data_IF_837287688143
#
_entry.id   IF_837287688143
#
_cell.length_a   1.000
_cell.length_b   1.000
_cell.length_c   1.000
_cell.angle_alpha   90.00
_cell.angle_beta   90.00
_cell.angle_gamma   90.00
#
_symmetry.space_group_name_H-M   'P 1'
#
loop_
_entity.id
_entity.type
_entity.pdbx_description
1 polymer ?
#
# COMPACT_ATOMS: atom_id res chain seq x y z
N UNK A 1 -1.99 23.23 -4.38
CA UNK A 1 -2.02 21.97 -4.56
C UNK A 1 -3.31 21.43 -5.54
N UNK A 2 -2.69 21.11 -6.65
CA UNK A 2 -3.99 20.93 -7.33
C UNK A 2 -4.15 19.51 -7.35
N UNK A 3 -5.35 18.80 -6.87
CA UNK A 3 -5.88 17.59 -6.79
C UNK A 3 -5.59 16.73 -8.09
N UNK A 4 -4.95 15.88 -8.31
CA UNK A 4 -4.25 14.94 -9.33
C UNK A 4 -5.31 13.44 -9.00
N UNK A 5 -6.33 13.12 -10.06
CA UNK A 5 -6.74 12.24 -9.68
C UNK A 5 -5.73 10.89 -11.09
N UNK A 6 -5.37 10.29 -9.95
CA UNK A 6 -4.68 9.49 -10.72
C UNK A 6 -5.58 7.88 -11.15
N UNK A 7 -6.09 7.31 -10.51
CA UNK A 7 -7.18 6.20 -10.80
C UNK A 7 -8.45 6.33 -11.50
N UNK A 8 -8.70 5.23 -12.03
CA UNK A 8 -9.84 5.55 -12.75
C UNK A 8 -10.96 5.33 -11.98
N UNK A 9 -11.74 6.13 -12.12
CA UNK A 9 -12.69 6.25 -11.26
C UNK A 9 -14.39 5.86 -11.89
N UNK A 10 -14.73 4.80 -12.01
CA UNK A 10 -15.46 3.80 -12.59
C UNK A 10 -16.98 4.39 -13.33
N UNK A 11 -16.96 5.62 -13.91
CA UNK A 11 -17.66 6.31 -14.82
C UNK A 11 -17.16 7.09 -15.68
N UNK A 12 -17.03 7.19 -17.09
CA UNK A 12 -17.17 7.95 -18.12
C UNK A 12 -16.04 8.50 -18.85
N UNK A 13 -16.15 8.23 -20.09
CA UNK A 13 -15.49 9.14 -21.58
C UNK A 13 -13.60 9.61 -20.97
N UNK A 14 -13.15 8.43 -21.87
CA UNK A 14 -12.08 7.91 -22.10
C UNK A 14 -10.47 7.84 -21.30
N UNK A 15 -11.17 7.75 -20.09
CA UNK A 15 -10.74 7.46 -18.62
C UNK A 15 -9.13 7.75 -18.14
N UNK A 16 -8.51 8.67 -19.26
CA UNK A 16 -7.58 9.36 -18.72
C UNK A 16 -7.25 10.47 -18.22
N UNK A 17 -6.38 10.32 -16.69
CA UNK A 17 -6.18 11.72 -16.62
C UNK A 17 -6.08 13.34 -16.88
N UNK A 18 -6.82 14.58 -16.71
CA UNK A 18 -6.06 15.84 -17.01
C UNK A 18 -5.08 15.89 -16.47
N UNK A 19 -3.40 16.82 -17.17
CA UNK A 19 -2.75 16.96 -16.27
C UNK A 19 -2.73 18.54 -16.38
N UNK A 20 -3.13 18.95 -14.97
CA UNK A 20 -3.30 20.04 -14.03
C UNK A 20 -2.21 21.00 -14.65
N UNK A 21 -2.25 22.26 -15.17
CA UNK A 21 -1.19 23.29 -15.09
C UNK A 21 -0.18 23.69 -13.73
N UNK A 22 0.96 23.34 -14.29
CA UNK A 22 2.27 23.80 -13.03
C UNK A 22 2.19 22.06 -12.82
N UNK A 23 1.83 21.12 -13.31
CA UNK A 23 2.71 19.93 -12.61
C UNK A 23 3.96 19.48 -12.82
N UNK A 24 4.38 19.12 -12.41
CA UNK A 24 6.23 18.36 -13.18
C UNK A 24 6.18 16.96 -14.03
N UNK A 25 6.77 17.13 -15.25
CA UNK A 25 6.37 15.97 -16.23
C UNK A 25 7.03 14.63 -15.67
N UNK A 26 7.40 14.43 -14.31
CA UNK A 26 8.18 13.17 -13.82
C UNK A 26 7.07 12.74 -12.90
N UNK A 27 5.86 13.83 -12.09
CA UNK A 27 5.17 13.96 -11.19
C UNK A 27 4.24 13.04 -12.13
N UNK A 28 3.85 13.74 -13.74
CA UNK A 28 2.77 13.57 -14.50
C UNK A 28 3.71 12.01 -15.15
N UNK A 29 4.19 12.05 -15.40
CA UNK A 29 4.46 9.90 -15.46
C UNK A 29 4.60 9.26 -14.32
N UNK A 30 4.30 9.54 -13.33
CA UNK A 30 3.80 8.28 -11.95
C UNK A 30 2.54 8.74 -12.15
N UNK A 31 1.71 9.74 -12.56
CA UNK A 31 -0.26 9.78 -12.33
C UNK A 31 -0.17 8.41 -13.85
N UNK A 32 0.42 8.87 -14.86
CA UNK A 32 0.10 7.51 -16.10
C UNK A 32 0.42 6.98 -15.38
N UNK A 33 1.76 6.40 -14.85
CA UNK A 33 2.35 5.11 -14.86
C UNK A 33 0.88 4.45 -13.92
N UNK A 34 0.75 5.12 -12.80
CA UNK A 34 -0.31 4.36 -11.74
C UNK A 34 -1.68 3.75 -12.35
N UNK A 35 -2.67 4.86 -13.39
CA UNK A 35 -3.39 4.93 -14.10
C UNK A 35 -3.36 3.65 -15.14
N UNK A 36 -2.39 3.46 -15.78
CA UNK A 36 -2.25 2.35 -16.35
C UNK A 36 -1.96 0.68 -15.62
N UNK A 37 -1.33 0.84 -14.40
CA UNK A 37 -1.11 -0.45 -13.52
C UNK A 37 -2.48 -1.39 -13.68
N UNK A 38 -1.64 -2.97 -13.93
CA UNK A 38 -2.46 -3.83 -14.00
C UNK A 38 -3.09 -3.95 -12.72
N UNK A 39 -4.17 -3.61 -12.76
CA UNK A 39 -5.21 -4.43 -11.17
C UNK A 39 -5.12 -5.86 -10.37
N UNK A 40 -4.77 -5.82 -9.77
CA UNK A 40 -5.26 -7.68 -9.00
C UNK A 40 -6.67 -7.71 -8.64
N UNK A 41 -6.80 -8.27 -9.38
CA UNK A 41 -7.84 -9.12 -9.50
C UNK A 41 -8.91 -9.00 -7.60
N UNK A 42 -10.00 -9.21 -7.93
CA UNK A 42 -10.55 -9.09 -6.16
C UNK A 42 -10.04 -7.81 -4.88
N UNK A 43 -9.01 -7.17 -5.59
CA UNK A 43 -8.60 -5.61 -4.77
C UNK A 43 -9.55 -4.92 -5.17
N UNK A 44 -10.08 -4.20 -4.59
CA UNK A 44 -10.66 -2.87 -4.79
C UNK A 44 -9.69 -1.48 -4.84
N UNK A 45 -9.85 -0.51 -5.18
CA UNK A 45 -9.01 0.45 -4.78
C UNK A 45 -9.66 1.85 -5.04
N UNK A 46 -9.09 2.44 -3.95
CA UNK A 46 -9.95 3.97 -3.98
C UNK A 46 -9.13 4.82 -3.70
N UNK A 47 -8.83 6.04 -4.36
CA UNK A 47 -8.18 6.85 -4.19
C UNK A 47 -8.24 7.65 -3.23
N UNK A 48 -7.14 8.48 -2.31
CA UNK A 48 -7.02 9.36 -1.31
C UNK A 48 -6.02 10.38 -1.70
N UNK A 49 -6.84 11.51 -0.66
CA UNK A 49 -5.86 12.25 -0.94
C UNK A 49 -4.60 12.71 0.01
N UNK A 50 -3.71 12.93 -0.83
CA UNK A 50 -2.38 13.12 0.41
C UNK A 50 -2.09 14.47 0.74
N UNK A 51 -1.69 14.53 2.77
CA UNK A 51 -1.73 15.74 3.18
C UNK A 51 -0.90 16.84 2.37
N UNK A 52 -1.02 17.82 2.31
CA UNK A 52 -0.37 18.92 2.02
C UNK A 52 1.24 19.13 2.72
N UNK A 53 1.17 18.65 3.51
CA UNK A 53 2.39 18.93 4.79
C UNK A 53 2.92 17.75 4.71
N UNK A 54 2.85 16.80 3.78
CA UNK A 54 4.20 15.52 3.61
C UNK A 54 4.86 15.93 2.39
N UNK A 55 4.26 16.57 1.47
CA UNK A 55 5.32 16.64 0.06
C UNK A 55 4.29 17.58 -0.82
N UNK A 56 4.72 18.35 -1.98
CA UNK A 56 4.56 19.30 -3.21
C UNK A 56 3.47 18.84 -3.97
N UNK A 57 4.04 17.16 -4.22
CA UNK A 57 3.06 16.76 -4.99
C UNK A 57 3.00 15.05 -4.31
N UNK A 58 1.65 14.30 -4.56
CA UNK A 58 1.26 13.38 -4.20
C UNK A 58 0.37 12.23 -5.08
N UNK A 59 0.51 11.01 -4.60
CA UNK A 59 -0.58 10.35 -4.98
C UNK A 59 -0.80 9.34 -4.15
N UNK A 60 -2.22 8.60 -3.95
CA UNK A 60 -2.58 7.99 -2.55
C UNK A 60 -3.33 7.44 -2.95
N UNK A 61 -3.45 5.68 -2.87
CA UNK A 61 -4.51 5.05 -2.87
C UNK A 61 -4.57 4.34 -1.97
N UNK A 62 -5.95 3.49 -2.26
CA UNK A 62 -6.13 2.91 -0.45
C UNK A 62 -6.75 1.59 -1.21
N UNK A 63 -6.69 0.48 -0.68
CA UNK A 63 -6.66 -1.11 -1.02
C UNK A 63 -7.41 -2.27 -0.25
N UNK A 64 -8.65 -2.52 -0.41
CA UNK A 64 -9.01 -3.54 0.31
C UNK A 64 -9.56 -5.03 -0.72
N UNK A 65 -8.73 -5.90 -0.18
CA UNK A 65 -8.77 -7.02 -0.63
C UNK A 65 -9.68 -8.11 0.45
N UNK A 66 -10.40 -8.81 -0.09
CA UNK A 66 -11.27 -9.89 0.69
C UNK A 66 -10.35 -11.46 0.42
N UNK A 67 -10.83 -12.53 1.42
CA UNK A 67 -10.16 -13.30 1.13
C UNK A 67 -9.82 -14.15 -0.06
N UNK A 68 -10.37 -13.84 -1.30
CA UNK A 68 -10.05 -14.46 -2.07
C UNK A 68 -8.87 -14.15 -2.84
N UNK A 69 -8.78 -12.60 -2.76
CA UNK A 69 -7.40 -12.30 -3.27
C UNK A 69 -6.06 -12.38 -2.34
N UNK A 70 -6.40 -13.20 -1.24
CA UNK A 70 -5.31 -13.31 -0.89
C UNK A 70 -4.84 -15.10 -0.85
N UNK A 71 -5.38 -15.86 -1.36
CA UNK A 71 -5.09 -16.60 -2.07
C UNK A 71 -5.39 -18.04 -1.29
N UNK A 72 -5.43 -19.59 -1.82
CA UNK A 72 -5.12 -20.63 -1.45
C UNK A 72 -4.94 -21.05 -0.15
N UNK A 73 -3.40 -20.60 0.04
CA UNK A 73 -2.62 -20.62 0.95
C UNK A 73 -3.27 -19.70 2.46
N UNK A 74 -3.77 -19.07 2.04
CA UNK A 74 -4.30 -17.82 3.53
C UNK A 74 -5.79 -18.26 3.69
N UNK A 75 -6.60 -19.19 2.96
CA UNK A 75 -7.95 -19.28 3.33
C UNK A 75 -8.29 -20.90 3.49
N UNK A 76 -6.63 -21.87 3.19
CA UNK A 76 -7.08 -23.04 3.48
C UNK A 76 -7.17 -23.44 5.50
N UNK A 77 -6.81 -21.76 5.71
CA UNK A 77 -6.69 -22.06 7.51
C UNK A 77 -8.20 -21.35 8.10
N UNK A 78 -8.97 -20.85 6.84
CA UNK A 78 -10.33 -20.45 7.59
C UNK A 78 -11.30 -21.45 7.71
N UNK A 79 -11.75 -20.98 9.14
CA UNK A 79 -13.70 -21.64 9.69
C UNK A 79 -14.52 -20.81 8.39
N UNK A 80 -15.68 -21.10 8.91
CA UNK A 80 -17.23 -20.57 8.26
C UNK A 80 -17.19 -19.50 8.48
N UNK A 81 -16.08 -18.63 8.93
CA UNK A 81 -16.24 -16.86 9.41
C UNK A 81 -15.25 -15.68 8.27
N UNK A 82 -15.01 -16.78 7.03
CA UNK A 82 -14.22 -16.45 6.08
C UNK A 82 -14.73 -14.72 5.37
N UNK A 83 -16.20 -14.46 5.40
CA UNK A 83 -16.56 -13.27 5.01
C UNK A 83 -16.13 -12.29 5.87
N UNK A 84 -15.81 -12.37 7.22
CA UNK A 84 -15.25 -10.86 7.74
C UNK A 84 -13.66 -10.58 8.23
N UNK A 85 -12.74 -11.20 7.00
CA UNK A 85 -11.00 -11.17 6.94
C UNK A 85 -10.85 -10.29 5.99
N UNK A 86 -10.75 -9.05 5.75
CA UNK A 86 -10.26 -8.28 4.91
C UNK A 86 -9.25 -7.60 5.32
N UNK A 87 -8.26 -7.76 4.07
CA UNK A 87 -6.89 -6.96 3.97
C UNK A 87 -7.30 -5.77 3.81
N UNK A 88 -6.29 -4.59 4.43
CA UNK A 88 -6.75 -3.44 3.78
C UNK A 88 -5.43 -2.40 4.05
N UNK A 89 -5.07 -1.54 3.41
CA UNK A 89 -3.84 -1.23 3.24
C UNK A 89 -4.03 0.83 2.61
N UNK A 90 -2.69 1.19 2.17
CA UNK A 90 -3.05 2.69 1.62
C UNK A 90 -1.34 2.09 1.20
N UNK A 91 -1.13 3.29 -0.12
CA UNK A 91 -0.07 3.70 -0.12
C UNK A 91 0.11 5.01 -0.67
N UNK A 92 1.02 5.93 -0.45
CA UNK A 92 1.26 7.07 -0.87
C UNK A 92 2.94 7.32 -1.58
N UNK A 93 2.93 8.06 -2.78
CA UNK A 93 4.37 8.19 -3.83
C UNK A 93 4.01 10.07 -3.14
N UNK A 94 5.52 10.14 -3.05
CA UNK A 94 5.46 11.92 -2.01
C UNK A 94 6.49 12.39 -3.13
N UNK A 95 6.48 13.57 -3.72
CA UNK A 95 7.14 14.04 -4.47
C UNK A 95 7.46 15.44 -3.98
N UNK A 96 8.89 15.76 -3.54
CA UNK A 96 9.28 17.17 -2.99
C UNK A 96 10.14 18.05 -4.55
N UNK A 97 9.57 19.51 -4.57
CA UNK A 97 10.57 20.00 -5.63
C UNK A 97 12.11 19.79 -5.27
N UNK A 98 12.27 19.93 -3.76
CA UNK A 98 13.85 19.90 -3.38
C UNK A 98 14.16 18.62 -2.93
N UNK A 99 15.51 18.56 -3.23
CA UNK A 99 15.90 17.24 -2.79
C UNK A 99 16.16 16.65 -1.53
N UNK A 100 15.31 15.97 -0.70
CA UNK A 100 15.03 15.57 0.71
C UNK A 100 16.36 14.54 1.36
N UNK A 101 16.74 15.71 2.33
CA UNK A 101 18.20 14.52 2.49
C UNK A 101 17.69 12.97 3.16
N UNK A 102 16.69 13.44 3.84
CA UNK A 102 16.00 12.40 4.88
C UNK A 102 15.66 11.07 3.87
N UNK A 103 15.13 11.55 2.46
CA UNK A 103 15.01 10.57 1.49
C UNK A 103 16.28 9.92 0.95
N UNK A 104 17.51 10.94 0.54
CA UNK A 104 17.97 11.22 -0.46
C UNK A 104 17.18 10.80 -1.69
N UNK A 105 16.40 12.06 -2.17
CA UNK A 105 15.53 11.07 -3.59
C UNK A 105 14.62 12.99 -3.13
N UNK A 106 13.99 12.92 -4.70
CA UNK A 106 13.23 14.00 -4.64
C UNK A 106 11.91 13.39 -4.33
N UNK A 107 11.56 11.96 -4.37
CA UNK A 107 10.77 11.06 -4.17
C UNK A 107 10.87 9.95 -3.06
N UNK A 108 9.76 9.68 -2.27
CA UNK A 108 9.41 9.12 -0.92
C UNK A 108 8.08 8.01 -1.00
N UNK A 109 7.89 7.07 -1.16
CA UNK A 109 6.80 6.21 -1.12
C UNK A 109 6.82 5.60 0.36
N UNK A 110 5.52 5.51 1.13
CA UNK A 110 5.22 5.11 2.59
C UNK A 110 3.84 4.02 1.88
N UNK A 111 3.75 3.39 2.48
CA UNK A 111 2.23 2.43 3.10
C UNK A 111 2.33 1.95 4.14
N UNK A 112 1.02 1.00 4.53
CA UNK A 112 0.34 0.53 5.27
C UNK A 112 -0.15 -0.38 4.70
N UNK A 113 -0.55 -1.56 5.72
CA UNK A 113 -1.22 -2.69 5.38
C UNK A 113 -1.62 -3.35 6.91
N UNK A 114 -3.09 -3.33 6.70
CA UNK A 114 -3.34 -4.17 7.76
C UNK A 114 -4.13 -5.62 7.12
N UNK A 115 -3.85 -6.82 7.49
CA UNK A 115 -3.66 -7.98 7.84
C UNK A 115 -4.24 -9.06 8.71
N UNK A 116 -5.58 -9.84 8.35
CA UNK A 116 -5.82 -10.79 9.58
C UNK A 116 -5.01 -11.60 9.79
N UNK A 117 -5.35 -12.01 10.63
CA UNK A 117 -4.04 -13.31 10.93
C UNK A 117 -5.03 -14.46 11.94
N UNK A 118 -4.60 -15.87 11.60
CA UNK A 118 -4.86 -16.91 13.11
C UNK A 118 -4.35 -16.44 14.18
N UNK A 119 -5.01 -16.84 15.09
CA UNK A 119 -4.70 -17.05 16.54
C UNK A 119 -3.21 -17.47 16.51
N UNK A 120 -3.37 -18.72 16.00
CA UNK A 120 -2.21 -19.46 16.21
C UNK A 120 -1.33 -18.94 15.25
N UNK A 121 -0.95 -18.26 14.70
CA UNK A 121 0.07 -17.42 13.91
C UNK A 121 0.89 -16.01 14.58
N UNK A 122 0.33 -15.84 15.41
CA UNK A 122 0.79 -15.09 16.44
C UNK A 122 1.65 -15.65 17.74
N UNK A 123 2.95 -15.40 16.89
CA UNK A 123 4.57 -15.97 17.55
C UNK A 123 5.49 -14.84 17.60
N UNK A 124 6.68 -15.50 17.85
CA UNK A 124 7.44 -14.07 18.22
C UNK A 124 8.33 -13.65 16.59
N UNK A 125 8.51 -14.96 15.96
CA UNK A 125 8.56 -15.11 14.33
C UNK A 125 7.87 -14.20 13.31
N UNK A 126 6.51 -14.43 13.43
CA UNK A 126 5.69 -13.55 12.65
C UNK A 126 6.36 -12.63 12.25
N UNK A 127 6.66 -11.47 13.29
CA UNK A 127 6.63 -9.84 12.62
C UNK A 127 8.19 -10.17 11.53
N UNK A 128 9.00 -10.99 11.78
CA UNK A 128 9.81 -11.16 10.87
C UNK A 128 9.80 -11.50 9.82
N UNK A 129 8.86 -12.76 9.88
CA UNK A 129 8.22 -13.59 8.33
C UNK A 129 7.90 -12.54 7.60
N UNK A 130 7.02 -11.86 7.86
CA UNK A 130 6.01 -10.84 7.38
C UNK A 130 6.91 -9.24 6.58
N UNK A 131 7.74 -9.39 7.45
CA UNK A 131 8.77 -8.35 6.68
C UNK A 131 9.98 -8.97 5.53
N UNK A 132 10.53 -10.00 6.10
CA UNK A 132 10.93 -10.61 4.93
C UNK A 132 9.93 -11.43 3.69
N UNK A 133 9.24 -11.88 3.80
CA UNK A 133 7.83 -11.91 2.68
C UNK A 133 7.62 -10.70 1.68
N UNK A 134 7.13 -9.74 2.66
CA UNK A 134 7.46 -7.80 2.14
C UNK A 134 8.31 -7.88 1.26
N UNK A 135 9.74 -8.14 1.64
CA UNK A 135 10.89 -7.48 1.27
C UNK A 135 11.07 -8.02 -0.54
N UNK A 136 11.05 -9.35 -0.47
CA UNK A 136 11.08 -10.03 -1.23
C UNK A 136 10.04 -9.84 -2.62
N UNK A 137 9.01 -8.96 -3.04
CA UNK A 137 8.29 -8.51 -3.76
C UNK A 137 9.14 -7.00 -4.27
N UNK A 138 9.74 -6.16 -3.35
CA UNK A 138 10.36 -5.27 -3.83
C UNK A 138 11.32 -4.91 -4.87
N UNK A 139 11.08 -4.53 -6.02
CA UNK A 139 11.78 -4.40 -7.14
C UNK A 139 11.57 -2.88 -7.69
N UNK A 140 13.11 -2.52 -8.05
CA UNK A 140 13.10 -0.88 -8.42
C UNK A 140 13.01 0.22 -7.63
N UNK A 141 13.31 -0.54 -6.49
CA UNK A 141 13.74 0.55 -5.19
C UNK A 141 15.20 0.09 -4.37
N UNK A 142 15.62 1.89 -4.61
CA UNK A 142 16.85 1.98 -3.19
C UNK A 142 16.62 0.53 -2.47
N UNK A 143 17.89 -0.25 -1.72
CA UNK A 143 17.57 -0.99 -1.15
C UNK A 143 17.88 -0.74 0.42
N UNK A 144 18.75 0.16 0.36
CA UNK A 144 18.97 0.99 1.86
C UNK A 144 18.15 1.73 1.96
N UNK A 145 17.06 2.32 1.95
CA UNK A 145 15.94 3.17 1.95
C UNK A 145 14.95 2.52 2.55
N UNK A 146 14.44 0.89 2.99
CA UNK A 146 13.23 0.09 3.15
C UNK A 146 13.67 0.34 4.61
N UNK A 147 12.53 1.55 5.01
CA UNK A 147 12.24 0.95 6.85
C UNK A 147 11.35 0.90 7.02
N UNK A 148 10.66 -0.03 8.13
CA UNK A 148 9.36 0.22 8.86
C UNK A 148 9.56 -0.53 9.96
N UNK A 149 8.01 -1.12 10.04
CA UNK A 149 7.82 -1.55 11.53
C UNK A 149 6.73 -2.87 10.97
N UNK A 150 6.55 -3.97 11.13
CA UNK A 150 5.54 -4.99 11.80
C UNK A 150 5.51 -5.09 12.98
N UNK A 151 3.75 -5.01 13.19
CA UNK A 151 2.98 -4.63 14.64
C UNK A 151 2.10 -5.84 15.02
N UNK A 152 2.03 -7.40 15.34
CA UNK A 152 1.39 -8.60 15.31
C UNK A 152 0.48 -7.94 16.84
N UNK A 153 -0.81 -7.79 16.85
CA UNK A 153 -1.67 -8.01 17.63
C UNK A 153 -2.56 -8.96 18.34
N UNK A 154 -2.85 -9.41 19.64
CA UNK A 154 -3.95 -10.43 19.97
C UNK A 154 -4.92 -9.43 20.72
N UNK A 155 -6.20 -9.50 20.62
CA UNK A 155 -7.14 -9.13 21.30
C UNK A 155 -7.60 -10.05 21.65
N UNK A 156 -8.68 -9.81 23.23
CA UNK A 156 -8.96 -10.66 24.05
C UNK A 156 -10.15 -10.39 24.64
N UNK A 157 -11.29 -10.69 24.00
CA UNK A 157 -12.67 -9.79 24.51
C UNK A 157 -13.02 -10.36 26.03
N UNK A 158 -13.74 -9.36 27.17
CA UNK A 158 -14.02 -9.96 28.16
C UNK A 158 -15.56 -9.74 28.32
N UNK A 159 -16.23 -10.21 29.56
CA UNK A 159 -17.45 -9.44 30.08
C UNK A 159 -18.34 -10.36 29.00
N UNK A 160 -19.56 -9.09 28.47
CA UNK A 160 -20.62 -9.94 27.35
C UNK A 160 -20.14 -10.23 26.11
N UNK A 161 -18.86 -9.55 25.69
CA UNK A 161 -17.92 -9.86 24.49
C UNK A 161 -17.10 -11.29 24.90
N UNK A 162 -16.56 -11.87 25.81
CA UNK A 162 -16.19 -12.97 26.04
C UNK A 162 -16.59 -14.17 25.02
N UNK A 163 -15.17 -14.85 24.92
CA UNK A 163 -15.18 -15.99 23.94
C UNK A 163 -14.42 -15.39 22.22
N UNK A 164 -14.64 -14.12 22.10
CA UNK A 164 -14.29 -13.35 20.76
C UNK A 164 -12.77 -13.58 20.58
N UNK A 165 -11.86 -14.16 20.49
CA UNK A 165 -10.08 -13.71 20.27
C UNK A 165 -10.01 -13.60 18.64
N UNK A 166 -9.24 -12.61 18.51
CA UNK A 166 -8.57 -11.50 17.48
C UNK A 166 -7.40 -11.83 16.81
N UNK A 167 -6.41 -11.81 15.63
CA UNK A 167 -4.94 -11.75 15.86
C UNK A 167 -5.35 -10.70 14.24
N UNK A 168 -3.96 -9.47 14.63
CA UNK A 168 -4.17 -9.06 13.63
C UNK A 168 -2.30 -8.29 12.72
N UNK A 169 -2.27 -8.04 11.78
CA UNK A 169 -0.96 -7.84 11.50
C UNK A 169 -0.96 -6.56 10.83
N UNK A 170 0.11 -5.76 11.58
CA UNK A 170 0.43 -4.20 10.62
C UNK A 170 1.38 -4.18 9.99
N UNK A 171 1.76 -3.56 9.00
CA UNK A 171 3.02 -3.77 8.29
C UNK A 171 2.48 -1.95 7.92
N UNK A 172 4.52 -1.29 8.71
CA UNK A 172 4.42 0.31 8.01
C UNK A 172 5.44 0.26 7.47
N UNK A 173 5.55 0.75 6.20
CA UNK A 173 7.06 0.23 5.34
C UNK A 173 7.17 1.61 4.69
N UNK A 174 8.26 2.21 4.39
CA UNK A 174 8.51 3.23 3.27
C UNK A 174 10.04 3.06 2.77
N UNK A 175 10.57 3.34 1.74
CA UNK A 175 11.09 3.32 0.70
C UNK A 175 11.44 4.65 -0.20
N UNK A 176 12.33 4.53 -0.88
CA UNK A 176 13.03 5.80 -2.10
C UNK A 176 13.17 4.78 -3.25
N UNK A 177 11.70 4.97 -4.39
CA UNK A 177 12.11 3.99 -5.68
C UNK A 177 13.19 5.05 -6.23
N UNK A 178 13.72 4.05 -7.08
CA UNK A 178 15.12 4.77 -8.27
C UNK A 178 14.03 5.52 -9.08
N UNK A 179 14.79 6.19 -9.34
CA UNK A 179 14.52 7.47 -10.02
C UNK A 179 14.70 6.90 -11.81
N UNK A 180 13.55 6.99 -12.36
CA UNK A 180 13.83 6.59 -14.25
C UNK A 180 13.16 5.23 -14.38
N UNK A 181 13.20 4.43 -13.40
CA UNK A 181 12.55 2.91 -13.51
C UNK A 181 11.12 2.82 -13.37
N UNK A 182 10.33 2.56 -14.74
CA UNK A 182 9.25 2.85 -14.91
C UNK A 182 8.33 1.02 -14.49
N UNK A 183 6.92 1.33 -13.88
CA UNK A 183 6.12 0.57 -13.28
C UNK A 183 6.35 -1.00 -13.60
N UNK A 184 7.33 -0.98 -14.78
CA UNK A 184 7.69 -2.40 -15.80
C UNK A 184 9.01 -2.43 -15.40
N UNK A 185 10.09 -2.10 -14.82
CA UNK A 185 11.36 -1.96 -14.41
C UNK A 185 12.54 -2.04 -15.02
N UNK A 186 11.54 -0.85 -16.51
CA UNK A 186 12.18 -0.47 -18.03
C UNK A 186 12.92 0.44 -17.56
N UNK A 187 14.61 0.92 -17.73
CA UNK A 187 15.14 2.25 -17.92
C UNK A 187 14.31 2.42 -19.09
#
# INVERSE_FOLDING_TARGET
MADIYAFPTGESNDGRPVRPQGVPDEVWAAVESVSTMKRIHDVSYREITVPSTLADYGIGGEFEAGARALGDAFSAGLGSDAESRIATGWIMMLYAHELRIDWDSNWRCVAFARLPLETAENDSLTPGMYWDDMCDYFDGIEPDSVSGTVTVTQNTAFGSMAGSTSAGCEIRVSWTPLDGTGPDGTM
#
